data_IF_379441225185
#
_entry.id   IF_379441225185
#
_cell.length_a   1.000
_cell.length_b   1.000
_cell.length_c   1.000
_cell.angle_alpha   90.00
_cell.angle_beta   90.00
_cell.angle_gamma   90.00
#
_symmetry.space_group_name_H-M   'P 1'
#
loop_
_entity.id
_entity.type
_entity.pdbx_description
1 polymer ?
#
# COMPACT_ATOMS: atom_id res chain seq x y z
N UNK A 1 -13.78 -7.72 1.67
CA UNK A 1 -15.26 -7.46 1.10
C UNK A 1 -16.01 -9.04 1.61
N UNK A 2 -15.56 -10.16 1.06
CA UNK A 2 -15.96 -11.68 0.63
C UNK A 2 -16.12 -12.40 1.67
N UNK A 3 -15.37 -12.02 3.10
CA UNK A 3 -14.98 -13.07 4.41
C UNK A 3 -15.33 -12.29 5.55
N UNK A 4 -13.97 -11.49 6.03
CA UNK A 4 -13.66 -11.06 7.19
C UNK A 4 -14.27 -9.31 7.55
N UNK A 5 -15.31 -8.99 6.62
CA UNK A 5 -15.75 -7.51 6.71
C UNK A 5 -14.23 -6.32 7.08
N UNK A 6 -14.83 -5.34 6.50
CA UNK A 6 -13.41 -4.54 6.34
C UNK A 6 -13.04 -3.99 7.67
N UNK A 7 -13.61 -3.82 8.90
CA UNK A 7 -13.00 -4.16 10.02
C UNK A 7 -11.53 -4.88 10.79
N UNK A 8 -12.25 -5.87 10.82
CA UNK A 8 -11.69 -7.25 10.97
C UNK A 8 -10.52 -6.90 9.93
N UNK A 9 -10.31 -6.92 8.77
CA UNK A 9 -9.30 -7.23 7.61
C UNK A 9 -8.38 -5.86 8.21
N UNK A 10 -8.80 -4.60 8.57
CA UNK A 10 -8.07 -3.54 9.00
C UNK A 10 -7.41 -3.83 10.63
N UNK A 11 -8.15 -4.67 11.17
CA UNK A 11 -7.01 -5.28 12.52
C UNK A 11 -6.12 -6.13 12.27
N UNK A 12 -6.46 -7.14 10.96
CA UNK A 12 -5.52 -8.39 11.20
C UNK A 12 -4.54 -8.17 10.02
N UNK A 13 -4.68 -7.32 9.09
CA UNK A 13 -3.72 -6.62 8.30
C UNK A 13 -2.82 -5.70 9.04
N UNK A 14 -3.56 -4.97 9.74
CA UNK A 14 -2.43 -4.14 11.03
C UNK A 14 -1.41 -5.13 11.97
N UNK A 15 -1.96 -5.78 12.58
CA UNK A 15 -0.97 -6.27 13.30
C UNK A 15 -0.14 -7.37 12.91
N UNK A 16 -0.33 -8.23 11.23
CA UNK A 16 0.86 -8.37 10.26
C UNK A 16 1.70 -7.36 9.73
N UNK A 17 0.96 -6.24 9.34
CA UNK A 17 1.95 -4.56 9.45
C UNK A 17 2.96 -4.72 10.78
N UNK A 18 2.52 -4.27 11.96
CA UNK A 18 3.58 -4.08 13.08
C UNK A 18 4.39 -4.71 13.04
N UNK A 19 4.27 -6.27 13.07
CA UNK A 19 4.78 -7.61 12.78
C UNK A 19 6.01 -7.05 12.09
N UNK A 20 5.53 -6.71 10.93
CA UNK A 20 7.11 -7.10 9.74
C UNK A 20 7.96 -5.41 10.25
N UNK A 21 7.18 -4.77 10.57
CA UNK A 21 8.02 -3.18 10.93
C UNK A 21 8.74 -3.38 12.15
N UNK A 22 8.56 -4.45 12.93
CA UNK A 22 9.03 -4.82 14.30
C UNK A 22 10.25 -5.86 14.03
N UNK A 23 9.71 -6.78 13.19
CA UNK A 23 11.07 -7.79 12.41
C UNK A 23 12.05 -6.48 11.43
N UNK A 24 11.54 -5.86 10.96
CA UNK A 24 12.64 -4.76 10.56
C UNK A 24 13.37 -4.19 11.15
N UNK A 25 13.04 -4.02 12.18
CA UNK A 25 13.38 -2.74 13.49
C UNK A 25 14.77 -3.91 14.20
N UNK A 26 14.21 -5.01 14.01
CA UNK A 26 14.99 -6.17 14.62
C UNK A 26 16.16 -6.60 13.59
N UNK A 27 15.96 -6.79 12.49
CA UNK A 27 16.95 -6.87 11.80
C UNK A 27 18.21 -5.74 11.01
N UNK A 28 17.50 -4.50 11.72
CA UNK A 28 18.32 -3.66 11.51
C UNK A 28 19.16 -3.54 12.72
N UNK A 29 19.28 -4.37 13.88
CA UNK A 29 20.48 -4.30 14.85
C UNK A 29 21.45 -5.71 14.56
N UNK A 30 22.57 -5.11 14.23
CA UNK A 30 23.85 -5.33 13.77
C UNK A 30 24.08 -6.31 14.87
N UNK A 31 24.27 -5.98 16.30
CA UNK A 31 24.89 -5.68 17.37
C UNK A 31 24.41 -7.21 18.55
N UNK A 32 22.95 -7.81 17.64
CA UNK A 32 22.28 -8.89 17.79
C UNK A 32 23.24 -10.40 17.21
N UNK A 33 23.67 -10.09 16.21
CA UNK A 33 24.83 -11.30 15.52
C UNK A 33 25.98 -11.06 15.40
N UNK A 34 26.43 -9.49 16.21
CA UNK A 34 27.72 -9.88 16.33
C UNK A 34 28.51 -9.95 17.50
N UNK A 35 29.03 -11.47 17.71
CA UNK A 35 29.56 -12.39 18.81
C UNK A 35 30.89 -11.38 18.87
N UNK A 36 31.29 -10.89 17.94
CA UNK A 36 32.87 -10.47 17.81
C UNK A 36 33.04 -8.85 18.07
N UNK A 37 32.57 -8.37 18.37
CA UNK A 37 31.79 -7.24 18.55
C UNK A 37 33.08 -5.74 17.77
N UNK A 38 33.57 -6.36 16.66
CA UNK A 38 34.02 -5.97 15.46
C UNK A 38 33.44 -4.51 14.47
N UNK A 39 31.56 -4.77 14.94
CA UNK A 39 30.93 -3.86 14.11
C UNK A 39 29.87 -4.67 12.82
N UNK A 40 30.62 -5.74 12.45
CA UNK A 40 29.79 -6.46 11.42
C UNK A 40 29.30 -7.88 11.73
N UNK A 41 28.06 -8.34 11.40
CA UNK A 41 27.12 -9.30 11.65
C UNK A 41 27.67 -10.26 10.87
N UNK A 42 28.24 -11.32 12.17
CA UNK A 42 28.61 -12.14 12.12
C UNK A 42 27.76 -13.79 11.23
N UNK A 43 26.47 -13.27 10.49
CA UNK A 43 25.62 -13.27 9.84
C UNK A 43 25.29 -12.74 9.25
N UNK A 44 26.02 -12.30 7.65
CA UNK A 44 24.77 -12.07 6.90
C UNK A 44 23.72 -11.99 6.45
N UNK A 45 23.46 -13.21 6.18
CA UNK A 45 22.89 -14.29 5.96
C UNK A 45 21.02 -14.18 6.27
N UNK A 46 21.05 -14.23 7.94
CA UNK A 46 20.11 -13.92 9.25
C UNK A 46 19.81 -12.73 8.91
N UNK A 47 20.41 -11.23 8.68
CA UNK A 47 20.00 -10.45 8.56
C UNK A 47 19.36 -9.84 7.03
N UNK A 48 19.58 -10.73 6.36
CA UNK A 48 19.09 -10.56 4.74
C UNK A 48 17.91 -10.97 5.15
N UNK A 49 17.77 -12.47 5.36
CA UNK A 49 16.64 -13.02 5.27
C UNK A 49 15.60 -12.59 6.42
N UNK A 50 15.52 -12.13 7.51
CA UNK A 50 14.60 -11.15 8.25
C UNK A 50 13.83 -10.17 7.68
N UNK A 51 15.50 -8.88 6.87
CA UNK A 51 14.36 -7.81 6.50
C UNK A 51 13.84 -8.21 5.33
N UNK A 52 14.36 -9.62 4.53
CA UNK A 52 13.24 -9.74 3.37
C UNK A 52 11.93 -10.59 4.00
N UNK A 53 11.91 -10.76 4.88
CA UNK A 53 10.46 -11.10 6.03
C UNK A 53 9.84 -10.20 6.11
N UNK A 54 10.12 -9.04 6.83
CA UNK A 54 9.58 -7.78 7.42
C UNK A 54 9.13 -7.06 6.04
N UNK A 55 10.03 -6.95 5.18
CA UNK A 55 9.56 -6.67 3.80
C UNK A 55 8.26 -7.37 3.27
N UNK A 56 8.08 -8.09 3.36
CA UNK A 56 7.07 -9.16 2.48
C UNK A 56 5.69 -8.56 3.48
N UNK A 57 6.12 -8.57 4.57
CA UNK A 57 4.71 -8.60 5.45
C UNK A 57 4.04 -7.18 5.79
N UNK A 58 5.60 -6.54 5.73
CA UNK A 58 4.93 -4.64 5.29
C UNK A 58 4.35 -4.76 4.13
N UNK A 59 4.54 -5.24 3.12
CA UNK A 59 4.30 -4.99 1.82
C UNK A 59 2.39 -5.54 1.59
N UNK A 60 2.70 -6.35 2.49
CA UNK A 60 1.09 -7.64 2.77
C UNK A 60 0.26 -6.27 3.45
N UNK A 61 0.45 -5.84 4.81
CA UNK A 61 0.06 -5.07 5.30
C UNK A 61 -0.56 -3.94 5.01
N UNK A 62 0.37 -3.05 4.24
CA UNK A 62 0.17 -2.06 3.96
C UNK A 62 -0.80 -1.78 2.36
N UNK A 63 -0.57 -2.88 1.43
CA UNK A 63 -1.34 -3.29 0.34
C UNK A 63 -2.60 -3.29 0.81
N UNK A 64 -2.90 -4.36 1.76
CA UNK A 64 -4.54 -4.62 2.25
C UNK A 64 -5.25 -3.49 3.30
N UNK A 65 -4.47 -2.69 3.87
CA UNK A 65 -5.02 -1.98 4.53
C UNK A 65 -5.47 -0.79 4.32
N UNK A 66 -4.64 -0.07 3.22
CA UNK A 66 -4.91 1.09 1.93
C UNK A 66 -6.58 1.45 1.57
N UNK A 67 -7.14 -0.02 0.85
CA UNK A 67 -8.22 -0.03 0.25
C UNK A 67 -9.39 -0.43 1.49
N UNK A 68 -9.32 -0.73 2.58
CA UNK A 68 -9.60 -0.77 3.63
C UNK A 68 -10.17 0.36 4.19
N UNK A 69 -9.18 1.05 4.56
CA UNK A 69 -9.11 2.20 5.66
C UNK A 69 -10.00 3.51 5.13
N UNK A 70 -9.79 3.71 3.79
CA UNK A 70 -10.45 4.58 3.27
C UNK A 70 -11.95 4.63 2.74
N UNK A 71 -12.08 3.19 2.29
CA UNK A 71 -13.97 2.71 2.30
C UNK A 71 -14.16 2.45 3.78
N UNK A 72 -13.89 2.42 4.60
CA UNK A 72 -14.42 2.41 6.14
C UNK A 72 -14.53 3.19 6.43
N UNK A 73 -13.62 4.57 6.58
CA UNK A 73 -13.65 5.67 6.92
C UNK A 73 -14.82 6.47 6.67
N UNK A 74 -15.11 6.60 5.12
CA UNK A 74 -16.11 6.57 4.68
C UNK A 74 -17.70 6.22 4.29
N UNK A 75 -17.87 4.95 4.99
CA UNK A 75 -18.85 4.46 5.58
C UNK A 75 -19.24 5.12 6.98
N UNK A 76 -18.71 5.87 7.41
CA UNK A 76 -18.96 5.90 9.05
C UNK A 76 -20.06 7.37 8.88
N UNK A 77 -20.25 8.05 7.53
CA UNK A 77 -20.96 9.11 7.22
C UNK A 77 -22.52 8.71 6.46
N UNK A 78 -23.79 8.80 6.63
CA UNK A 78 -24.52 8.81 6.03
C UNK A 78 -24.76 9.57 4.92
N UNK A 79 -25.69 9.18 3.75
CA UNK A 79 -26.24 9.89 3.02
C UNK A 79 -26.36 11.42 2.83
N UNK A 80 -27.40 11.66 4.21
CA UNK A 80 -27.31 12.92 3.70
C UNK A 80 -26.20 14.22 4.60
N UNK A 81 -24.97 13.21 5.16
CA UNK A 81 -23.51 14.31 5.36
C UNK A 81 -22.50 14.39 4.27
N UNK A 82 -23.16 14.04 2.86
CA UNK A 82 -22.07 14.76 2.12
C UNK A 82 -20.72 15.76 2.71
N UNK A 83 -21.23 17.07 2.87
CA UNK A 83 -20.21 17.64 3.59
C UNK A 83 -19.31 17.02 4.47
N UNK A 84 -19.90 16.47 5.70
CA UNK A 84 -18.91 15.69 6.41
C UNK A 84 -17.77 15.18 5.60
N UNK A 85 -18.48 14.06 4.95
CA UNK A 85 -17.90 12.84 4.28
C UNK A 85 -16.60 13.55 3.19
N UNK A 86 -17.22 15.01 2.28
CA UNK A 86 -15.68 15.67 1.82
C UNK A 86 -14.83 16.76 2.65
N UNK A 87 -15.25 16.92 3.55
CA UNK A 87 -14.48 17.40 4.85
C UNK A 87 -12.93 16.65 5.63
N UNK A 88 -13.99 15.01 5.95
CA UNK A 88 -13.27 13.91 6.24
C UNK A 88 -12.08 13.67 5.18
N UNK A 89 -12.44 13.54 3.90
CA UNK A 89 -11.21 13.12 3.01
C UNK A 89 -10.23 13.76 2.39
N UNK A 90 -10.81 15.69 2.57
CA UNK A 90 -9.71 16.62 2.88
C UNK A 90 -9.02 16.70 3.70
N UNK A 91 -9.46 15.92 5.08
CA UNK A 91 -8.36 16.17 6.02
C UNK A 91 -7.49 15.31 5.91
N UNK A 92 -8.28 13.80 5.34
CA UNK A 92 -7.23 12.49 5.56
C UNK A 92 -6.21 12.15 4.33
N UNK A 93 -6.69 13.49 3.17
CA UNK A 93 -5.72 14.02 2.19
C UNK A 93 -4.40 14.68 2.89
N UNK A 94 -4.88 15.60 3.41
CA UNK A 94 -3.78 16.52 3.92
C UNK A 94 -2.93 16.05 5.05
N UNK A 95 -3.43 15.19 6.17
CA UNK A 95 -2.71 13.79 6.94
C UNK A 95 -1.70 13.33 6.17
N UNK A 96 -2.18 12.87 5.00
CA UNK A 96 -1.30 11.79 4.03
C UNK A 96 -0.12 12.94 3.47
N UNK A 97 -0.12 13.96 2.90
CA UNK A 97 0.48 14.95 2.27
C UNK A 97 1.72 15.39 3.93
N UNK A 98 1.18 15.78 5.03
CA UNK A 98 1.60 15.98 5.50
C UNK A 98 2.84 15.26 6.40
N UNK A 99 2.00 13.83 6.56
CA UNK A 99 2.67 12.55 7.18
C UNK A 99 3.51 12.17 6.44
N UNK A 100 4.07 12.33 5.13
CA UNK A 100 4.96 12.21 3.74
C UNK A 100 5.81 13.10 4.04
N UNK A 101 5.75 14.39 4.05
CA UNK A 101 6.69 15.30 4.43
C UNK A 101 7.30 15.44 5.66
N UNK A 102 7.02 14.70 6.91
CA UNK A 102 7.28 14.78 7.99
C UNK A 102 8.27 13.72 7.68
N UNK A 103 7.86 12.49 7.52
CA UNK A 103 8.79 11.16 7.30
C UNK A 103 9.58 11.54 6.37
N UNK A 104 9.97 12.05 5.05
CA UNK A 104 10.96 12.57 4.44
C UNK A 104 11.79 13.32 5.25
N UNK A 105 11.42 13.96 5.85
CA UNK A 105 12.41 14.85 6.98
C UNK A 105 12.93 14.73 8.20
N UNK A 106 12.24 13.62 9.26
CA UNK A 106 12.55 13.38 9.85
C UNK A 106 13.21 11.67 10.15
N UNK A 107 12.88 11.00 8.79
CA UNK A 107 13.49 9.56 8.96
C UNK A 107 15.12 10.09 8.87
N UNK A 108 15.96 10.64 7.61
CA UNK A 108 17.13 10.73 7.57
C UNK A 108 17.96 11.82 8.79
N UNK A 109 17.26 12.22 9.44
CA UNK A 109 17.49 12.62 10.47
C UNK A 109 17.77 11.72 11.81
N UNK A 110 16.80 11.17 12.35
CA UNK A 110 16.95 10.11 12.88
C UNK A 110 17.90 8.87 12.65
N UNK A 111 18.15 8.30 11.01
CA UNK A 111 19.05 7.82 11.06
C UNK A 111 20.66 8.09 10.56
N UNK A 112 20.50 9.63 10.54
CA UNK A 112 22.08 10.44 10.94
C UNK A 112 22.81 10.38 12.32
N UNK A 113 21.79 9.79 13.38
CA UNK A 113 22.24 9.99 14.92
C UNK A 113 23.23 8.69 14.56
N UNK A 114 24.12 9.20 15.65
CA UNK A 114 25.24 8.53 16.19
C UNK A 114 24.70 7.36 17.24
N UNK A 115 24.18 5.74 16.76
CA UNK A 115 23.79 4.94 18.02
C UNK A 115 24.78 3.50 17.69
N UNK A 116 25.40 2.86 18.73
CA UNK A 116 25.45 1.45 18.87
C UNK A 116 26.16 1.28 20.18
N UNK A 117 25.75 0.12 21.38
CA UNK A 117 26.28 0.36 22.27
C UNK A 117 27.76 0.07 22.33
N UNK A 118 28.06 -0.84 21.09
CA UNK A 118 29.71 -0.84 21.10
C UNK A 118 30.69 -0.25 20.27
N UNK A 119 29.95 0.28 18.83
CA UNK A 119 30.33 0.63 17.47
C UNK A 119 29.79 2.05 17.10
N UNK A 120 29.81 3.44 16.99
CA UNK A 120 28.86 4.20 16.31
C UNK A 120 29.04 4.02 14.92
N UNK A 121 27.82 3.46 14.98
CA UNK A 121 27.06 3.19 13.07
C UNK A 121 25.84 4.16 12.90
N UNK A 122 25.47 4.55 11.98
CA UNK A 122 24.64 4.99 11.58
C UNK A 122 23.05 4.31 12.31
N UNK A 123 22.28 4.68 13.30
CA UNK A 123 20.86 3.82 13.83
C UNK A 123 19.81 3.41 12.78
N UNK A 124 19.99 2.40 12.26
CA UNK A 124 19.02 2.27 11.20
C UNK A 124 18.16 1.71 12.19
N UNK A 125 18.05 0.98 13.41
CA UNK A 125 16.75 0.65 14.19
C UNK A 125 16.04 1.46 14.51
N UNK A 126 16.25 2.61 15.08
CA UNK A 126 15.83 3.91 15.61
C UNK A 126 14.65 4.31 14.20
N UNK A 127 15.34 4.42 13.03
CA UNK A 127 14.00 4.76 11.93
C UNK A 127 13.23 3.98 11.78
N UNK A 128 13.53 2.52 11.71
CA UNK A 128 12.45 1.76 11.81
C UNK A 128 11.68 1.48 12.97
N UNK A 129 11.76 1.87 13.74
CA UNK A 129 11.63 1.06 15.62
C UNK A 129 10.24 2.86 15.65
N UNK A 130 10.83 3.57 15.12
CA UNK A 130 9.88 4.75 15.34
C UNK A 130 8.44 4.95 14.43
N UNK A 131 8.43 4.47 13.65
CA UNK A 131 7.24 3.87 12.63
C UNK A 131 6.61 2.79 13.07
N UNK A 132 7.36 1.98 13.91
CA UNK A 132 6.70 0.71 14.43
C UNK A 132 5.87 1.06 15.68
N UNK A 133 6.60 1.90 16.41
CA UNK A 133 5.78 2.44 17.64
C UNK A 133 4.66 3.11 17.20
N UNK A 134 4.94 3.79 16.16
CA UNK A 134 3.27 5.02 15.84
C UNK A 134 2.03 4.00 15.58
N UNK A 135 3.28 3.04 14.27
CA UNK A 135 2.13 2.22 14.05
C UNK A 135 0.86 1.37 15.41
N UNK A 136 1.78 0.65 16.19
CA UNK A 136 1.20 0.12 17.34
C UNK A 136 0.33 1.25 18.40
N UNK A 137 0.66 2.67 18.23
CA UNK A 137 -0.51 3.38 19.01
C UNK A 137 -1.71 3.76 18.02
N UNK A 138 -1.12 3.83 16.57
CA UNK A 138 -2.45 4.05 15.97
C UNK A 138 -3.07 2.60 15.70
N UNK A 139 -3.01 1.37 15.51
CA UNK A 139 -3.90 0.04 16.12
C UNK A 139 -4.66 0.22 17.41
N UNK A 140 -4.09 0.71 18.24
CA UNK A 140 -4.33 1.09 19.85
C UNK A 140 -5.71 1.49 19.85
N UNK A 141 -5.56 2.93 19.28
CA UNK A 141 -6.60 3.93 19.00
C UNK A 141 -7.78 3.35 18.01
N UNK A 142 -7.39 2.83 17.31
CA UNK A 142 -8.39 2.50 16.19
C UNK A 142 -9.32 1.02 16.92
N UNK A 143 -8.68 0.21 17.63
CA UNK A 143 -9.62 -0.60 18.22
C UNK A 143 -10.41 -0.19 19.56
N UNK A 144 -9.61 0.58 20.27
CA UNK A 144 -10.25 1.32 21.12
C UNK A 144 -12.10 1.64 20.96
N UNK A 145 -12.30 2.55 19.69
CA UNK A 145 -13.07 2.75 18.88
C UNK A 145 -14.31 1.84 18.45
N UNK A 146 -14.17 1.12 18.45
CA UNK A 146 -14.84 -0.40 17.68
C UNK A 146 -16.25 -0.19 18.41
N UNK A 147 -16.52 0.39 19.68
CA UNK A 147 -17.82 0.33 19.91
C UNK A 147 -18.40 1.79 18.67
N UNK A 148 -17.91 2.18 18.53
CA UNK A 148 -18.27 3.78 17.62
C UNK A 148 -18.41 3.78 16.40
N UNK A 149 -17.97 2.54 15.58
CA UNK A 149 -17.86 2.01 14.11
C UNK A 149 -19.14 1.79 14.05
N UNK A 150 -19.36 2.56 12.61
CA UNK A 150 -20.91 1.81 11.81
C UNK A 150 -20.24 0.55 10.92
N UNK A 151 -20.61 -0.30 11.07
CA UNK A 151 -20.46 -1.50 10.76
C UNK A 151 -21.14 -2.57 9.41
N UNK A 152 -20.32 -1.97 8.67
CA UNK A 152 -21.44 -2.46 6.88
C UNK A 152 -21.26 -3.80 7.00
N UNK A 153 -22.34 -4.92 6.73
CA UNK A 153 -22.43 -5.88 5.92
C UNK A 153 -21.60 -6.67 4.97
N UNK A 154 -21.24 -7.24 5.03
CA UNK A 154 -20.23 -7.89 3.93
C UNK A 154 -20.89 -7.96 2.30
N UNK A 155 -20.49 -7.06 1.70
CA UNK A 155 -20.80 -7.11 0.12
C UNK A 155 -20.55 -8.30 -0.49
N UNK A 156 -20.86 -9.32 -1.23
CA UNK A 156 -20.32 -10.33 -1.69
C UNK A 156 -19.57 -10.01 -3.14
N UNK A 157 -18.52 -10.70 -3.53
CA UNK A 157 -17.87 -10.91 -4.24
C UNK A 157 -17.83 -10.66 -5.82
N UNK A 158 -18.10 -9.22 -5.88
CA UNK A 158 -18.39 -8.80 -7.39
C UNK A 158 -17.02 -8.51 -8.37
N UNK A 159 -16.00 -9.12 -8.05
CA UNK A 159 -14.83 -9.59 -9.09
C UNK A 159 -14.86 -10.73 -9.46
N UNK A 160 -15.44 -11.63 -8.68
CA UNK A 160 -15.92 -12.62 -9.19
C UNK A 160 -16.58 -13.51 -9.41
N UNK A 161 -17.63 -12.72 -9.40
CA UNK A 161 -18.89 -12.47 -10.55
C UNK A 161 -18.71 -12.21 -11.96
N UNK A 162 -17.51 -11.08 -11.69
CA UNK A 162 -17.18 -10.60 -13.31
C UNK A 162 -16.37 -11.41 -13.90
N UNK A 163 -15.21 -12.11 -13.46
CA UNK A 163 -14.36 -13.11 -14.31
C UNK A 163 -15.24 -14.45 -14.77
N UNK A 164 -16.28 -14.89 -14.00
CA UNK A 164 -16.92 -15.84 -13.92
C UNK A 164 -17.60 -15.74 -15.34
N UNK A 165 -18.60 -14.27 -15.51
CA UNK A 165 -19.34 -13.77 -16.09
C UNK A 165 -18.28 -13.54 -17.89
N UNK A 166 -17.11 -13.08 -17.80
CA UNK A 166 -16.16 -13.21 -18.60
C UNK A 166 -15.66 -14.20 -19.39
N UNK A 167 -15.69 -15.07 -18.54
CA UNK A 167 -14.99 -16.59 -19.03
C UNK A 167 -16.05 -17.73 -19.91
N UNK A 168 -17.23 -17.06 -18.97
CA UNK A 168 -18.37 -17.74 -19.76
C UNK A 168 -18.58 -17.31 -20.91
N UNK A 169 -18.59 -15.85 -21.26
CA UNK A 169 -18.95 -15.53 -22.36
C UNK A 169 -18.09 -15.94 -23.26
N UNK A 170 -16.80 -15.76 -23.38
CA UNK A 170 -15.76 -16.06 -23.80
C UNK A 170 -15.73 -18.04 -23.94
N UNK A 171 -16.22 -18.87 -23.36
CA UNK A 171 -16.26 -20.31 -23.78
C UNK A 171 -17.63 -20.46 -24.76
N UNK A 172 -18.46 -19.55 -24.10
CA UNK A 172 -19.96 -19.92 -24.77
C UNK A 172 -19.67 -19.03 -26.10
N UNK A 173 -18.83 -18.42 -26.79
CA UNK A 173 -18.16 -17.78 -27.80
C UNK A 173 -17.55 -18.78 -28.70
N UNK A 174 -17.03 -19.46 -28.24
CA UNK A 174 -16.14 -20.24 -28.54
C UNK A 174 -16.43 -22.32 -28.72
N UNK A 175 -17.63 -22.37 -28.34
CA UNK A 175 -18.63 -22.97 -28.38
C UNK A 175 -19.45 -23.08 -30.05
N UNK A 176 -20.23 -21.83 -30.00
CA UNK A 176 -21.29 -21.38 -30.93
C UNK A 176 -20.68 -20.23 -31.75
N UNK A 177 -19.32 -20.74 -32.27
CA UNK A 177 -18.44 -20.56 -33.10
C UNK A 177 -18.82 -21.03 -34.84
N UNK A 178 -20.16 -21.73 -34.92
CA UNK A 178 -20.65 -22.73 -35.52
C UNK A 178 -21.35 -21.83 -36.30
N UNK A 179 -21.88 -21.90 -37.68
CA UNK A 179 -22.95 -20.73 -38.83
C UNK A 179 -24.13 -21.15 -38.44
N UNK A 180 -24.81 -21.56 -37.53
CA UNK A 180 -26.24 -21.74 -37.13
C UNK A 180 -26.43 -20.49 -36.09
N UNK A 181 -25.39 -20.01 -35.47
CA UNK A 181 -26.10 -18.62 -34.46
C UNK A 181 -26.02 -17.71 -34.81
N UNK A 182 -26.75 -16.32 -34.93
CA UNK A 182 -26.80 -14.93 -35.91
C UNK A 182 -25.41 -14.21 -34.56
N UNK A 183 -25.14 -13.98 -35.89
CA UNK A 183 -23.67 -12.76 -34.95
C UNK A 183 -24.53 -11.49 -33.64
N UNK A 184 -23.96 -11.82 -32.59
CA UNK A 184 -24.42 -10.85 -31.73
C UNK A 184 -23.20 -9.55 -32.18
N UNK A 185 -23.70 -8.96 -31.95
CA UNK A 185 -22.79 -7.45 -32.33
C UNK A 185 -21.83 -6.73 -31.32
N UNK A 186 -21.98 -7.21 -29.94
CA UNK A 186 -20.80 -7.39 -28.94
C UNK A 186 -20.31 -8.97 -28.67
N UNK A 187 -19.04 -9.34 -28.64
CA UNK A 187 -19.16 -10.69 -28.05
C UNK A 187 -18.81 -11.16 -26.33
N UNK A 188 -19.20 -9.99 -25.81
CA UNK A 188 -19.96 -10.51 -24.22
C UNK A 188 -21.38 -10.53 -24.37
N UNK A 189 -21.95 -10.48 -25.06
CA UNK A 189 -23.76 -10.28 -25.40
C UNK A 189 -23.62 -12.11 -25.50
N UNK A 190 -23.04 -13.04 -25.23
CA UNK A 190 -22.65 -14.35 -25.01
C UNK A 190 -23.21 -14.44 -23.76
N UNK A 191 -22.93 -13.75 -22.78
CA UNK A 191 -23.64 -14.08 -21.36
C UNK A 191 -24.67 -14.02 -21.23
N UNK A 192 -25.76 -13.15 -21.89
CA UNK A 192 -26.55 -13.12 -21.90
C UNK A 192 -28.21 -14.15 -21.45
N UNK A 193 -27.20 -15.42 -22.02
CA UNK A 193 -28.08 -16.89 -21.37
C UNK A 193 -28.02 -16.62 -20.10
N UNK A 194 -27.21 -16.21 -19.32
CA UNK A 194 -27.03 -16.96 -17.62
C UNK A 194 -26.44 -15.68 -16.71
N UNK A 195 -26.80 -14.39 -17.28
CA UNK A 195 -26.31 -13.20 -16.59
C UNK A 195 -26.64 -12.17 -17.24
N UNK A 196 -27.38 -11.00 -15.67
CA UNK A 196 -28.20 -10.00 -16.27
C UNK A 196 -27.55 -9.09 -17.16
N UNK A 197 -28.16 -8.19 -17.99
CA UNK A 197 -28.37 -7.80 -19.35
C UNK A 197 -27.29 -6.19 -18.29
N UNK A 198 -27.76 -6.08 -17.18
CA UNK A 198 -26.89 -4.73 -16.46
C UNK A 198 -25.58 -5.26 -15.96
N UNK A 199 -25.77 -6.06 -15.57
CA UNK A 199 -24.30 -6.52 -15.00
C UNK A 199 -23.19 -7.15 -16.50
N UNK A 200 -23.84 -7.30 -17.72
CA UNK A 200 -22.84 -7.69 -18.71
C UNK A 200 -22.61 -6.51 -19.15
N UNK A 201 -23.63 -4.80 -19.38
CA UNK A 201 -23.45 -4.02 -19.86
C UNK A 201 -22.54 -3.11 -18.88
N UNK A 202 -22.35 -3.34 -17.55
CA UNK A 202 -21.22 -2.45 -16.73
C UNK A 202 -19.79 -3.53 -17.31
N UNK A 203 -19.73 -4.71 -17.30
CA UNK A 203 -18.45 -5.60 -17.68
C UNK A 203 -18.04 -4.96 -18.96
N UNK A 204 -18.94 -4.34 -19.62
CA UNK A 204 -18.54 -3.90 -20.73
C UNK A 204 -17.61 -2.23 -20.83
N UNK A 205 -18.42 -1.82 -19.65
CA UNK A 205 -17.75 -0.25 -19.63
C UNK A 205 -16.42 -0.55 -18.80
N UNK A 206 -16.43 -1.14 -17.89
CA UNK A 206 -15.17 -1.87 -17.14
C UNK A 206 -14.20 -2.32 -17.74
N UNK A 207 -14.05 -2.96 -19.26
CA UNK A 207 -13.09 -3.26 -19.91
C UNK A 207 -12.66 -2.17 -20.87
N UNK A 208 -13.62 -1.15 -21.01
CA UNK A 208 -13.48 -0.22 -22.21
C UNK A 208 -12.47 0.97 -20.73
N UNK A 209 -13.05 1.00 -19.55
CA UNK A 209 -11.71 1.64 -18.81
C UNK A 209 -10.51 1.12 -18.70
N UNK A 210 -11.01 -0.48 -18.76
CA UNK A 210 -9.14 -1.26 -18.64
C UNK A 210 -7.95 -0.78 -19.80
N UNK A 211 -9.09 -0.85 -21.00
CA UNK A 211 -7.85 -0.21 -21.79
C UNK A 211 -7.70 1.55 -21.89
N UNK A 212 -8.44 2.28 -21.31
CA UNK A 212 -7.78 3.69 -20.98
C UNK A 212 -6.74 3.52 -19.74
N UNK A 213 -6.99 2.40 -19.17
CA UNK A 213 -5.42 2.35 -18.40
C UNK A 213 -4.13 1.37 -18.70
N UNK A 214 -4.18 1.15 -19.81
CA UNK A 214 -2.83 0.30 -20.87
C UNK A 214 -1.78 1.28 -20.04
N UNK A 215 -1.64 2.52 -20.22
CA UNK A 215 -0.59 3.37 -20.01
C UNK A 215 -0.09 3.93 -18.97
N UNK A 216 -0.79 3.15 -17.65
CA UNK A 216 -0.92 3.96 -16.42
C UNK A 216 0.67 3.34 -15.91
N UNK A 217 0.62 1.96 -15.94
CA UNK A 217 1.92 0.87 -15.55
C UNK A 217 3.51 1.65 -16.11
N UNK A 218 3.34 2.46 -17.30
CA UNK A 218 4.84 3.00 -17.66
C UNK A 218 4.87 4.37 -16.95
N UNK A 219 3.87 4.94 -16.43
CA UNK A 219 3.99 6.18 -15.66
C UNK A 219 4.33 5.63 -14.40
N UNK A 220 3.82 4.89 -13.62
CA UNK A 220 4.22 4.47 -12.31
C UNK A 220 5.93 4.02 -12.57
N UNK A 221 6.35 3.08 -13.69
CA UNK A 221 7.47 2.63 -13.63
C UNK A 221 8.50 3.51 -13.96
N UNK A 222 7.93 4.91 -14.61
CA UNK A 222 8.99 6.07 -14.08
C UNK A 222 8.67 7.01 -12.62
N UNK A 223 7.42 7.24 -12.46
CA UNK A 223 7.25 7.85 -11.07
C UNK A 223 8.09 6.93 -9.70
N UNK A 224 8.09 5.66 -9.90
CA UNK A 224 8.78 5.00 -8.80
C UNK A 224 10.11 4.87 -8.91
N UNK A 225 11.05 5.05 -9.88
CA UNK A 225 12.43 5.46 -9.95
C UNK A 225 12.51 6.86 -9.07
N UNK A 226 12.03 7.62 -8.87
CA UNK A 226 12.43 8.94 -8.14
C UNK A 226 12.72 8.42 -6.30
N UNK A 227 12.03 7.00 -6.32
CA UNK A 227 12.63 6.32 -4.97
C UNK A 227 13.75 5.63 -4.87
N UNK A 228 14.11 5.27 -5.52
CA UNK A 228 15.44 4.50 -6.58
C UNK A 228 16.96 5.04 -7.04
N UNK A 229 16.95 5.25 -8.78
CA UNK A 229 17.33 5.38 -9.10
C UNK A 229 18.15 7.06 -9.07
N UNK A 230 16.89 7.67 -8.73
CA UNK A 230 17.16 9.34 -8.50
C UNK A 230 18.02 9.30 -7.62
N UNK A 231 17.64 8.89 -6.18
CA UNK A 231 18.26 8.78 -5.02
C UNK A 231 19.81 8.27 -4.57
N UNK A 232 20.17 7.09 -5.71
CA UNK A 232 21.43 7.11 -6.06
C UNK A 232 22.01 7.70 -7.11
N UNK A 233 21.30 8.70 -7.84
CA UNK A 233 22.25 9.55 -9.24
C UNK A 233 22.19 10.63 -7.79
N UNK A 234 21.52 11.23 -6.70
CA UNK A 234 21.98 12.00 -5.58
C UNK A 234 22.93 12.10 -5.00
N UNK A 235 23.41 10.82 -4.20
CA UNK A 235 24.52 10.49 -3.80
C UNK A 235 25.84 10.76 -4.49
N UNK A 236 25.77 10.99 -5.57
CA UNK A 236 26.74 11.67 -6.76
C UNK A 236 27.03 13.39 -7.47
N UNK A 237 25.95 14.15 -6.46
CA UNK A 237 25.82 15.22 -7.05
C UNK A 237 25.67 16.52 -5.80
N UNK A 238 26.41 17.37 -5.85
CA UNK A 238 26.66 18.48 -4.70
C UNK A 238 24.97 18.71 -3.71
N UNK A 239 25.02 18.33 -2.63
CA UNK A 239 23.64 18.45 -1.93
C UNK A 239 24.42 19.94 -1.32
N UNK A 240 25.32 20.76 -1.03
CA UNK A 240 25.77 21.45 -0.51
C UNK A 240 25.12 23.29 -1.07
N UNK A 241 23.82 23.60 -0.38
CA UNK A 241 23.00 24.51 -0.34
C UNK A 241 23.70 25.96 0.24
N UNK A 242 25.05 25.97 0.87
CA UNK A 242 25.44 26.88 1.35
C UNK A 242 24.44 26.75 2.80
N UNK A 243 23.49 27.11 2.97
CA UNK A 243 22.72 27.45 4.42
C UNK A 243 22.16 25.64 5.30
N UNK A 244 22.23 24.54 4.23
CA UNK A 244 21.75 23.37 4.30
C UNK A 244 22.42 22.18 3.37
N UNK A 245 22.56 21.21 4.10
CA UNK A 245 23.39 20.11 3.53
C UNK A 245 21.90 19.10 3.08
N UNK A 246 21.57 18.94 1.83
CA UNK A 246 19.93 17.99 1.30
C UNK A 246 20.88 16.99 1.20
N UNK A 247 20.30 15.92 2.18
CA UNK A 247 20.92 14.50 1.87
C UNK A 247 19.97 13.73 0.70
N UNK A 248 20.44 12.60 0.43
CA UNK A 248 19.84 12.31 -1.09
C UNK A 248 18.67 11.69 -1.03
N UNK A 249 18.37 11.17 0.05
CA UNK A 249 17.06 10.69 0.05
C UNK A 249 15.83 11.71 0.44
N UNK A 250 16.50 13.52 0.60
CA UNK A 250 15.79 14.04 0.98
C UNK A 250 15.16 14.93 -0.11
N UNK A 251 15.37 14.37 -1.79
CA UNK A 251 15.06 14.90 -2.99
C UNK A 251 13.45 14.92 -2.89
N UNK A 252 12.86 13.66 -2.12
CA UNK A 252 11.71 13.98 -2.49
C UNK A 252 10.98 14.56 -1.49
N UNK A 253 11.09 15.51 -0.95
CA UNK A 253 10.77 16.56 0.11
C UNK A 253 9.67 17.19 -0.84
N UNK A 254 9.95 17.77 -2.24
CA UNK A 254 8.61 18.60 -3.15
C UNK A 254 7.89 17.62 -3.22
N UNK A 255 7.31 16.52 -3.63
CA UNK A 255 6.53 15.55 -4.05
C UNK A 255 4.77 16.24 -2.87
N UNK A 256 4.98 16.04 -1.69
CA UNK A 256 4.55 16.52 -0.81
C UNK A 256 3.86 17.79 -0.57
N UNK A 257 4.46 18.24 -1.34
CA UNK A 257 4.17 19.88 -1.47
C UNK A 257 3.61 20.28 -2.43
N UNK A 258 3.93 19.84 -3.66
CA UNK A 258 3.32 19.78 -5.01
C UNK A 258 1.86 19.46 -4.67
#
# INVERSE_FOLDING_TARGET
>A
DSWLGKFKTIVYLSIVYTIGQVIMAISAIHDITDTNRDGTPDNMTFHTAMSMLGLILIALGTGGIKPCVAAFGGDQFEEHQEKQRSTFFSIFYLSINAGSLLSTLITPILRAQECGIYSKQSCFPLAFGVPAALMVVALIVFIAGHNMYIMESPKGNILLQVMKCIGFAIRNRFNHRSKQHPKREHWMDWAEEKYDKLLIAQVKMVLKVLFLYIPLPMFWALFDQQGSRWTLQATTMDGNFGAFIIQPDQMQIVNPIL
#
